data_IF_838445048361
#
_entry.id   IF_838445048361
#
_cell.length_a   1.000
_cell.length_b   1.000
_cell.length_c   1.000
_cell.angle_alpha   90.00
_cell.angle_beta   90.00
_cell.angle_gamma   90.00
#
_symmetry.space_group_name_H-M   'P 1'
#
loop_
_entity.id
_entity.type
_entity.pdbx_description
1 polymer ?
#
# COMPACT_ATOMS: atom_id res chain seq x y z
N UNK A 1 31.92 7.89 62.02
CA UNK A 1 31.86 7.66 60.65
C UNK A 1 31.50 8.63 59.81
N UNK A 2 31.62 9.13 58.77
CA UNK A 2 31.53 10.14 57.96
C UNK A 2 30.60 9.40 56.32
N UNK A 3 29.02 10.05 57.00
CA UNK A 3 28.51 9.86 55.46
C UNK A 3 28.63 10.88 54.39
N UNK A 4 29.02 9.99 53.41
CA UNK A 4 29.21 10.90 52.24
C UNK A 4 28.17 10.80 51.39
N UNK A 5 27.21 11.91 51.51
CA UNK A 5 26.18 12.77 50.71
C UNK A 5 27.32 12.35 48.88
N UNK A 6 27.62 12.23 48.30
CA UNK A 6 27.63 12.06 47.31
C UNK A 6 25.86 12.83 46.57
N UNK A 7 26.48 14.34 46.30
CA UNK A 7 25.74 15.14 45.27
C UNK A 7 25.86 14.97 44.03
N UNK A 8 25.22 14.13 43.19
CA UNK A 8 25.31 13.86 41.60
C UNK A 8 24.68 14.92 41.01
N UNK A 9 25.33 16.18 41.01
CA UNK A 9 24.80 17.23 40.44
C UNK A 9 24.67 16.81 38.85
N UNK A 10 23.54 16.22 38.64
CA UNK A 10 22.76 16.21 36.99
C UNK A 10 23.16 17.40 36.31
N UNK A 11 24.09 17.75 35.65
CA UNK A 11 23.60 19.00 34.63
C UNK A 11 23.37 18.57 33.64
N UNK A 12 22.00 18.54 33.69
CA UNK A 12 21.10 18.59 32.21
C UNK A 12 21.68 19.34 31.28
N UNK A 13 22.36 19.50 30.47
CA UNK A 13 22.60 19.97 29.23
C UNK A 13 21.72 19.52 28.12
N UNK A 14 20.76 19.87 28.07
CA UNK A 14 19.90 19.88 27.44
C UNK A 14 19.88 20.63 26.31
N UNK A 15 21.03 20.02 25.28
CA UNK A 15 20.68 21.16 24.11
C UNK A 15 19.76 20.51 23.12
N UNK A 16 18.57 21.67 23.29
CA UNK A 16 17.38 21.44 22.76
C UNK A 16 18.09 21.65 21.15
N UNK A 17 18.19 20.24 20.24
CA UNK A 17 18.11 20.11 19.21
C UNK A 17 16.73 20.77 18.05
N UNK A 18 17.20 21.84 17.65
CA UNK A 18 16.24 22.84 16.72
C UNK A 18 15.93 21.85 15.53
N UNK A 19 14.88 21.26 15.51
CA UNK A 19 14.34 20.99 14.28
C UNK A 19 14.59 22.11 12.95
N UNK A 20 15.72 21.66 12.52
CA UNK A 20 16.45 22.36 11.31
C UNK A 20 15.33 22.55 9.96
N UNK A 21 14.91 23.05 9.48
CA UNK A 21 13.91 23.03 8.64
C UNK A 21 14.76 22.26 7.32
N UNK A 22 14.67 21.32 6.76
CA UNK A 22 14.62 20.98 4.88
C UNK A 22 13.29 19.64 4.95
N UNK A 23 12.12 20.31 4.80
CA UNK A 23 11.21 19.98 4.24
C UNK A 23 10.42 18.91 4.98
N UNK A 24 10.18 18.59 5.89
CA UNK A 24 9.28 18.10 6.94
C UNK A 24 7.99 17.85 6.20
N UNK A 25 8.39 16.57 5.71
CA UNK A 25 6.76 16.04 4.89
C UNK A 25 5.77 16.40 6.20
N UNK A 26 4.59 17.18 5.81
CA UNK A 26 3.49 16.88 6.98
C UNK A 26 3.39 15.45 7.82
N UNK A 27 3.33 15.95 8.81
CA UNK A 27 3.06 14.52 9.50
C UNK A 27 4.36 14.01 10.20
N UNK A 28 5.55 14.07 10.29
CA UNK A 28 6.83 13.79 10.86
C UNK A 28 6.84 13.68 12.10
N UNK A 29 7.43 13.71 13.10
CA UNK A 29 7.43 13.19 14.53
C UNK A 29 9.04 13.08 14.66
N UNK A 30 10.29 13.79 15.52
CA UNK A 30 11.03 12.89 16.09
C UNK A 30 10.87 13.29 17.61
N UNK A 31 11.33 12.44 18.23
CA UNK A 31 10.78 12.31 19.45
C UNK A 31 12.05 11.55 20.69
N UNK A 32 12.78 12.53 21.56
CA UNK A 32 13.49 12.02 22.79
C UNK A 32 12.75 11.37 23.52
N UNK A 33 13.23 9.89 23.85
CA UNK A 33 12.58 9.09 24.86
C UNK A 33 13.11 8.37 25.66
N UNK A 34 13.11 7.77 27.15
CA UNK A 34 14.07 7.19 27.85
C UNK A 34 13.20 5.91 28.18
N UNK A 35 14.23 4.41 27.92
CA UNK A 35 13.48 3.63 27.52
C UNK A 35 13.31 2.69 29.37
N UNK A 36 12.92 1.56 29.91
CA UNK A 36 12.42 1.05 31.01
C UNK A 36 14.22 0.92 31.68
N UNK A 37 15.03 0.54 30.88
CA UNK A 37 16.24 0.57 30.89
C UNK A 37 17.32 1.32 31.48
N UNK A 38 16.87 2.99 31.43
CA UNK A 38 17.14 4.42 31.68
C UNK A 38 18.24 4.58 30.57
N UNK A 39 17.97 3.87 28.91
CA UNK A 39 18.90 4.58 28.26
C UNK A 39 17.60 5.72 26.92
N UNK A 40 18.82 6.53 26.64
CA UNK A 40 18.25 7.49 25.48
C UNK A 40 17.82 7.05 24.69
N UNK A 41 16.65 6.91 23.69
CA UNK A 41 16.24 6.98 22.74
C UNK A 41 15.83 7.84 22.11
N UNK A 42 16.20 7.79 20.84
CA UNK A 42 15.68 9.07 19.59
C UNK A 42 14.44 7.98 18.54
N UNK A 43 13.22 8.27 18.72
CA UNK A 43 12.39 7.66 17.98
C UNK A 43 11.80 8.43 17.37
N UNK A 44 11.33 7.97 16.20
CA UNK A 44 10.60 8.66 14.58
C UNK A 44 9.45 8.07 14.50
N UNK A 45 8.64 8.85 13.88
CA UNK A 45 7.01 8.79 13.85
C UNK A 45 6.95 9.57 12.74
N UNK A 46 6.34 8.69 11.57
CA UNK A 46 5.85 9.44 9.88
C UNK A 46 4.76 8.57 9.30
N UNK A 47 4.13 9.55 8.99
CA UNK A 47 3.36 8.78 7.97
C UNK A 47 3.34 7.44 7.31
N UNK A 48 2.23 6.56 7.60
CA UNK A 48 2.32 5.02 7.24
C UNK A 48 2.23 4.37 6.12
N UNK A 49 1.96 5.07 4.67
CA UNK A 49 2.11 5.14 3.49
C UNK A 49 3.65 6.05 3.50
N UNK A 50 4.24 6.22 3.86
CA UNK A 50 5.82 6.05 3.85
C UNK A 50 7.06 5.85 4.60
N UNK A 51 8.45 5.64 3.64
CA UNK A 51 9.38 4.81 4.38
C UNK A 51 9.88 5.78 4.84
N UNK A 52 10.73 6.22 5.59
CA UNK A 52 11.77 7.01 6.12
C UNK A 52 13.03 6.29 6.44
N UNK A 53 14.09 7.06 6.57
CA UNK A 53 15.43 6.67 7.07
C UNK A 53 15.39 7.47 8.28
N UNK A 54 15.93 7.18 9.22
CA UNK A 54 16.62 7.59 10.86
C UNK A 54 17.93 7.35 10.51
N UNK A 55 18.40 9.32 10.30
CA UNK A 55 19.48 9.31 10.06
C UNK A 55 20.54 10.39 11.10
N UNK A 56 21.38 9.81 11.70
CA UNK A 56 22.54 10.53 12.38
C UNK A 56 23.31 11.43 11.94
N UNK A 57 23.97 12.50 12.41
CA UNK A 57 25.17 13.15 11.89
C UNK A 57 25.87 13.48 13.11
N UNK A 58 27.25 13.57 13.16
CA UNK A 58 28.20 14.74 14.05
C UNK A 58 28.59 16.33 13.74
N UNK A 59 28.17 16.66 12.46
CA UNK A 59 28.99 17.58 11.76
C UNK A 59 27.33 18.59 10.88
N UNK A 60 26.15 17.71 10.82
CA UNK A 60 25.32 18.10 10.12
C UNK A 60 25.20 18.11 8.26
N UNK A 61 26.98 17.54 8.33
CA UNK A 61 27.52 17.05 6.74
C UNK A 61 27.29 16.25 6.19
N UNK A 62 27.77 15.36 6.95
CA UNK A 62 27.73 13.63 7.03
C UNK A 62 26.76 13.01 7.45
N UNK A 63 25.66 11.95 7.03
CA UNK A 63 24.72 11.49 7.41
C UNK A 63 24.78 10.34 7.04
N UNK A 64 24.42 9.73 8.73
CA UNK A 64 24.75 7.24 8.23
C UNK A 64 23.07 7.07 8.77
N UNK A 65 22.55 6.39 7.63
CA UNK A 65 21.73 5.70 8.39
C UNK A 65 21.55 4.67 9.45
N UNK A 66 20.79 5.10 10.61
CA UNK A 66 20.76 4.47 11.61
C UNK A 66 19.62 3.08 11.65
N UNK A 67 18.57 2.94 10.90
CA UNK A 67 17.65 1.89 10.79
C UNK A 67 17.58 1.59 9.30
N UNK A 68 17.14 0.35 8.74
CA UNK A 68 17.05 -0.03 7.40
C UNK A 68 15.55 0.17 6.72
N UNK A 69 15.17 1.82 6.67
CA UNK A 69 14.16 2.36 6.18
C UNK A 69 12.57 1.77 7.44
N UNK A 70 12.45 2.59 7.80
CA UNK A 70 10.57 1.90 8.99
C UNK A 70 9.43 3.27 8.02
N UNK A 71 8.12 2.14 7.69
CA UNK A 71 7.46 2.50 7.75
C UNK A 71 6.51 3.52 8.38
N UNK A 72 6.62 3.56 9.90
CA UNK A 72 5.57 4.24 10.91
C UNK A 72 6.19 4.76 11.76
N UNK A 73 7.43 3.87 12.70
CA UNK A 73 7.90 4.38 13.86
C UNK A 73 9.08 3.40 13.93
N UNK A 74 10.14 4.03 14.06
CA UNK A 74 11.73 3.50 14.67
C UNK A 74 11.85 4.16 15.80
N UNK A 75 13.04 3.27 16.47
CA UNK A 75 13.44 3.74 17.77
C UNK A 75 15.34 3.37 17.60
N UNK A 76 16.23 4.54 18.00
CA UNK A 76 17.37 4.06 17.94
C UNK A 76 18.25 4.62 19.38
N UNK A 77 18.56 3.73 19.65
CA UNK A 77 19.69 4.28 20.80
C UNK A 77 20.65 5.33 20.73
N UNK A 78 20.39 6.01 21.64
CA UNK A 78 21.51 6.94 21.50
C UNK A 78 23.12 6.67 22.49
N UNK A 79 23.89 6.05 21.72
CA UNK A 79 25.35 5.88 22.56
C UNK A 79 25.84 7.06 23.06
N UNK A 80 26.09 6.63 24.45
CA UNK A 80 26.33 7.14 25.52
C UNK A 80 26.22 8.47 25.81
N UNK A 81 25.51 9.10 26.77
CA UNK A 81 25.58 10.82 27.76
C UNK A 81 26.96 11.62 27.31
N UNK A 82 27.81 12.44 26.53
CA UNK A 82 28.97 12.40 26.54
C UNK A 82 30.20 12.29 25.38
N UNK A 83 29.45 11.22 24.42
CA UNK A 83 29.90 11.22 22.60
C UNK A 83 29.82 12.86 22.02
N UNK A 84 29.94 12.64 20.92
CA UNK A 84 30.20 13.60 20.04
C UNK A 84 28.47 14.21 19.71
N UNK A 85 28.25 15.39 20.38
CA UNK A 85 26.83 15.77 19.39
C UNK A 85 26.71 15.41 18.29
N UNK A 86 25.43 14.28 18.49
CA UNK A 86 24.31 13.72 17.44
C UNK A 86 23.60 14.84 16.66
N UNK A 87 23.64 14.79 15.46
CA UNK A 87 21.75 15.54 14.72
C UNK A 87 21.16 14.56 14.55
N UNK A 88 20.20 14.69 14.53
CA UNK A 88 19.03 13.08 13.79
C UNK A 88 18.19 14.11 13.03
N UNK A 89 17.97 13.42 11.77
CA UNK A 89 16.35 13.51 10.82
C UNK A 89 16.03 12.15 10.49
N UNK A 90 14.74 12.90 9.82
CA UNK A 90 14.13 11.89 9.30
C UNK A 90 13.88 11.98 7.85
N UNK A 91 14.88 11.28 6.84
CA UNK A 91 15.07 11.60 5.56
C UNK A 91 13.56 10.21 4.76
N UNK A 92 12.71 10.67 4.08
CA UNK A 92 12.24 9.83 3.23
C UNK A 92 12.99 9.30 2.86
N UNK A 93 12.96 7.60 2.56
CA UNK A 93 13.34 6.80 1.85
C UNK A 93 13.49 7.06 0.38
N UNK A 94 14.73 6.56 0.12
CA UNK A 94 14.62 7.25 -1.68
C UNK A 94 14.73 5.55 -2.17
N UNK A 95 13.68 5.14 -3.04
CA UNK A 95 13.80 3.96 -3.69
C UNK A 95 15.56 3.76 -4.45
N UNK A 96 16.15 2.55 -4.84
CA UNK A 96 17.67 2.39 -5.47
C UNK A 96 17.16 2.89 -6.95
N UNK A 97 18.75 3.90 -7.55
CA UNK A 97 18.54 4.08 -8.88
C UNK A 97 17.91 2.85 -10.27
N UNK A 98 16.86 3.09 -10.12
CA UNK A 98 16.06 2.36 -11.44
C UNK A 98 14.56 2.72 -10.73
N UNK A 99 13.71 1.88 -12.06
CA UNK A 99 12.38 1.88 -11.89
C UNK A 99 11.95 0.93 -10.76
N UNK A 100 10.45 1.98 -10.34
CA UNK A 100 10.10 0.99 -9.07
C UNK A 100 9.33 -0.17 -9.58
N UNK A 101 9.03 -0.76 -8.92
CA UNK A 101 8.42 -2.13 -8.76
C UNK A 101 7.10 -2.28 -8.27
N UNK A 102 6.03 -2.07 -9.48
CA UNK A 102 4.07 -1.95 -8.63
C UNK A 102 4.17 -3.23 -8.95
N UNK A 103 3.70 -4.34 -8.25
CA UNK A 103 3.04 -5.52 -8.16
C UNK A 103 1.24 -5.26 -7.81
N UNK A 104 0.36 -6.06 -8.88
CA UNK A 104 -0.73 -6.50 -8.79
C UNK A 104 -1.21 -7.67 -8.25
N UNK A 105 -1.79 -8.01 -7.01
CA UNK A 105 -2.44 -9.33 -6.79
C UNK A 105 -4.04 -9.21 -6.70
N UNK A 106 -4.27 -10.39 -6.93
CA UNK A 106 -6.01 -10.44 -6.87
C UNK A 106 -6.35 -11.26 -7.49
N UNK A 107 -8.08 -11.67 -8.02
CA UNK A 107 -8.69 -12.41 -8.76
C UNK A 107 -8.92 -12.11 -9.87
N UNK A 108 -9.79 -12.57 -10.71
CA UNK A 108 -10.03 -12.60 -12.24
C UNK A 108 -10.38 -11.06 -12.76
N UNK A 109 -11.13 -10.33 -11.57
CA UNK A 109 -10.86 -9.11 -12.02
C UNK A 109 -10.07 -8.06 -12.10
N UNK A 110 -8.67 -8.57 -11.46
CA UNK A 110 -7.53 -7.65 -11.84
C UNK A 110 -6.17 -8.48 -13.11
N UNK A 111 -6.52 -9.90 -12.78
CA UNK A 111 -5.71 -10.45 -13.89
C UNK A 111 -5.74 -10.00 -15.38
N UNK A 112 -4.57 -10.16 -15.90
CA UNK A 112 -4.38 -10.38 -17.21
C UNK A 112 -4.82 -11.79 -17.88
N UNK A 113 -5.79 -11.74 -19.38
CA UNK A 113 -6.07 -12.45 -19.55
C UNK A 113 -5.48 -12.82 -20.76
N UNK A 114 -5.02 -13.93 -21.26
CA UNK A 114 -4.18 -14.66 -22.04
C UNK A 114 -4.70 -15.60 -23.00
N UNK A 115 -4.53 -15.76 -24.58
CA UNK A 115 -5.09 -16.71 -24.68
C UNK A 115 -6.52 -17.45 -24.87
N UNK A 116 -7.51 -18.39 -24.82
CA UNK A 116 -8.49 -18.31 -25.60
C UNK A 116 -9.74 -17.23 -24.58
N UNK A 117 -9.32 -16.77 -23.50
CA UNK A 117 -10.09 -16.05 -22.48
C UNK A 117 -9.33 -14.73 -22.73
N UNK A 118 -8.72 -14.39 -23.96
CA UNK A 118 -8.67 -12.74 -23.97
C UNK A 118 -9.40 -11.74 -24.93
N UNK A 119 -10.73 -12.32 -24.39
CA UNK A 119 -11.97 -11.15 -24.43
C UNK A 119 -12.28 -10.69 -23.68
N UNK A 120 -11.80 -11.15 -21.87
CA UNK A 120 -12.19 -11.15 -21.17
C UNK A 120 -10.66 -9.90 -20.60
N UNK A 121 -10.82 -8.84 -19.37
CA UNK A 121 -9.68 -7.92 -18.95
C UNK A 121 -9.97 -7.88 -17.82
N UNK A 122 -9.42 -7.88 -16.83
CA UNK A 122 -9.44 -7.21 -15.54
C UNK A 122 -8.26 -5.41 -15.50
N UNK A 123 -9.37 -4.71 -14.49
CA UNK A 123 -8.64 -3.47 -14.30
C UNK A 123 -7.04 -3.72 -14.28
N UNK A 124 -6.30 -4.42 -13.95
CA UNK A 124 -4.83 -4.97 -13.37
C UNK A 124 -4.16 -4.36 -14.89
N UNK A 125 -4.67 -5.20 -16.32
CA UNK A 125 -4.35 -5.26 -17.24
C UNK A 125 -4.44 -3.32 -18.24
N UNK A 126 -5.81 -2.98 -17.85
CA UNK A 126 -5.78 -1.79 -18.06
C UNK A 126 -4.96 -0.54 -17.69
N UNK A 127 -3.53 -1.05 -16.31
CA UNK A 127 -3.06 -0.05 -16.04
C UNK A 127 -2.26 0.39 -16.43
N UNK A 128 -1.29 -0.93 -17.57
CA UNK A 128 0.01 -0.72 -18.20
C UNK A 128 0.43 0.98 -18.57
N UNK A 129 -0.55 1.28 -19.94
CA UNK A 129 -0.82 2.41 -20.14
C UNK A 129 -0.69 3.76 -19.28
N UNK A 130 -0.83 3.55 -18.14
CA UNK A 130 -0.54 4.72 -17.49
C UNK A 130 0.45 4.76 -16.44
N UNK A 131 1.52 4.39 -16.23
CA UNK A 131 2.96 4.41 -15.72
C UNK A 131 3.98 4.51 -16.47
N UNK A 132 4.52 5.95 -16.18
CA UNK A 132 6.07 6.39 -16.74
C UNK A 132 7.27 5.27 -16.62
N UNK A 133 7.97 5.39 -17.71
CA UNK A 133 9.42 4.34 -17.63
C UNK A 133 9.73 4.31 -16.34
N UNK A 134 9.70 5.46 -15.42
CA UNK A 134 10.28 5.33 -13.61
C UNK A 134 9.27 4.47 -12.96
N UNK A 135 8.89 3.14 -13.17
CA UNK A 135 7.79 2.22 -12.65
C UNK A 135 7.70 1.26 -13.89
N UNK A 136 7.70 -0.01 -13.59
CA UNK A 136 7.71 -1.24 -14.24
C UNK A 136 6.16 -1.91 -13.46
N UNK A 137 5.26 -2.29 -13.93
CA UNK A 137 3.89 -2.96 -13.38
C UNK A 137 4.05 -4.50 -13.46
N UNK A 138 4.05 -5.36 -12.72
CA UNK A 138 4.13 -6.79 -12.69
C UNK A 138 2.60 -7.54 -11.97
N UNK A 139 1.40 -7.74 -13.26
CA UNK A 139 0.25 -7.79 -12.98
C UNK A 139 0.58 -9.97 -12.46
N UNK A 140 0.71 -10.14 -11.09
CA UNK A 140 0.53 -11.41 -10.66
C UNK A 140 -0.91 -12.10 -10.35
N UNK A 141 -2.21 -11.36 -10.46
CA UNK A 141 -2.96 -11.62 -10.02
C UNK A 141 -3.49 -12.70 -11.22
N UNK A 142 -4.50 -13.74 -10.51
CA UNK A 142 -4.55 -14.88 -11.03
C UNK A 142 -6.38 -15.15 -11.20
N UNK A 143 -6.78 -15.57 -12.35
CA UNK A 143 -8.41 -15.48 -12.14
C UNK A 143 -8.41 -17.12 -11.35
N UNK A 144 -9.84 -17.06 -10.25
CA UNK A 144 -10.03 -17.93 -9.18
C UNK A 144 -9.12 -17.86 -7.88
N UNK A 145 -8.44 -17.11 -7.74
CA UNK A 145 -7.25 -17.09 -6.64
C UNK A 145 -8.43 -15.99 -5.58
N UNK A 146 -8.25 -16.91 -4.53
CA UNK A 146 -8.31 -16.06 -3.15
C UNK A 146 -7.66 -15.69 -2.18
N UNK A 147 -7.80 -14.82 -1.42
CA UNK A 147 -6.33 -14.68 -0.30
C UNK A 147 -6.23 -15.54 0.51
N UNK A 148 -6.99 -16.15 0.54
CA UNK A 148 -5.98 -17.64 1.07
C UNK A 148 -5.32 -18.34 0.54
N UNK A 149 -6.03 -18.97 -1.05
CA UNK A 149 -4.91 -19.41 -1.91
C UNK A 149 -4.10 -19.07 -2.71
N UNK A 150 -3.92 -17.81 -2.59
CA UNK A 150 -2.75 -16.93 -2.45
C UNK A 150 -1.55 -17.01 -1.92
N UNK A 151 -1.82 -17.13 -0.28
CA UNK A 151 -0.43 -17.84 0.44
C UNK A 151 0.11 -18.77 0.11
N UNK A 152 -0.28 -19.61 -0.80
CA UNK A 152 0.62 -21.10 -0.84
C UNK A 152 0.64 -21.23 -2.72
N UNK A 153 0.43 -19.98 -2.72
CA UNK A 153 0.85 -19.84 -4.29
C UNK A 153 1.61 -19.39 -5.26
N UNK A 154 2.35 -19.52 -6.03
CA UNK A 154 3.65 -19.36 -7.07
C UNK A 154 3.52 -18.48 -7.29
N UNK A 155 2.42 -17.21 -7.04
CA UNK A 155 2.13 -15.32 -7.56
C UNK A 155 2.64 -14.68 -6.10
N UNK A 156 2.28 -15.39 -4.74
CA UNK A 156 2.65 -15.37 -3.99
C UNK A 156 4.50 -15.42 -3.15
N UNK A 157 5.26 -16.25 -3.69
CA UNK A 157 6.67 -16.85 -3.78
C UNK A 157 7.12 -15.77 -4.77
N UNK A 158 6.62 -15.45 -5.53
CA UNK A 158 7.07 -14.49 -6.79
C UNK A 158 7.31 -13.03 -6.57
N UNK A 159 6.01 -12.51 -5.71
CA UNK A 159 6.01 -11.41 -5.03
C UNK A 159 7.08 -10.98 -4.18
N UNK A 160 7.51 -12.40 -3.54
CA UNK A 160 8.14 -12.55 -2.06
C UNK A 160 9.30 -12.24 -2.71
N UNK A 161 9.53 -12.94 -3.62
CA UNK A 161 11.18 -12.93 -4.36
C UNK A 161 11.50 -11.52 -5.07
N UNK A 162 10.80 -11.03 -5.61
CA UNK A 162 10.57 -9.53 -6.57
C UNK A 162 10.86 -8.16 -5.51
N UNK A 163 10.43 -8.75 -4.38
CA UNK A 163 10.64 -7.20 -3.07
C UNK A 163 9.66 -5.74 -3.76
N UNK A 164 8.83 -5.67 -4.56
CA UNK A 164 8.33 -4.67 -5.38
C UNK A 164 8.67 -3.59 -4.39
N UNK A 165 8.35 -2.16 -4.58
CA UNK A 165 8.18 -0.94 -3.73
C UNK A 165 6.88 -1.14 -3.42
N UNK A 166 6.25 -0.88 -4.63
CA UNK A 166 4.13 -1.15 -4.19
C UNK A 166 3.40 -2.24 -4.64
N UNK A 167 2.67 -2.83 -3.36
CA UNK A 167 1.63 -3.90 -3.92
C UNK A 167 -0.05 -3.43 -4.24
N UNK A 168 -0.97 -3.48 -5.17
CA UNK A 168 -1.90 -3.49 -4.92
C UNK A 168 -2.29 -4.62 -4.42
N UNK A 169 -3.68 -4.56 -3.59
CA UNK A 169 -4.07 -6.11 -3.02
C UNK A 169 -5.24 -5.81 -3.38
N UNK A 170 -6.00 -6.94 -4.43
CA UNK A 170 -7.45 -6.99 -4.15
C UNK A 170 -7.67 -8.60 -4.42
N UNK A 171 -8.57 -8.64 -3.38
CA UNK A 171 -9.43 -9.91 -2.97
C UNK A 171 -10.73 -10.00 -2.46
N UNK A 172 -11.60 -11.01 -2.16
CA UNK A 172 -12.84 -11.13 -1.85
C UNK A 172 -13.49 -11.71 -2.25
N UNK A 173 -13.43 -11.75 -3.65
CA UNK A 173 -14.71 -12.38 -5.24
C UNK A 173 -14.85 -13.94 -4.58
N UNK A 174 -13.50 -14.22 -4.81
CA UNK A 174 -13.29 -15.86 -4.52
C UNK A 174 -13.60 -16.24 -2.92
N UNK A 175 -12.97 -15.12 -2.10
CA UNK A 175 -12.91 -15.79 -0.73
C UNK A 175 -14.55 -15.92 -0.46
N UNK A 176 -15.38 -15.15 -1.24
CA UNK A 176 -17.24 -15.16 -1.04
C UNK A 176 -18.11 -16.32 -1.27
N UNK A 177 -17.46 -16.43 -2.73
CA UNK A 177 -17.78 -17.28 -3.95
C UNK A 177 -17.06 -18.45 -4.36
N UNK A 178 -15.98 -18.94 -4.09
CA UNK A 178 -14.98 -19.82 -4.79
C UNK A 178 -15.95 -21.32 -4.28
N UNK A 179 -15.65 -22.03 -5.11
CA UNK A 179 -16.02 -23.49 -5.60
C UNK A 179 -15.18 -24.25 -4.60
N UNK A 180 -14.15 -24.07 -3.96
CA UNK A 180 -13.66 -24.83 -3.58
C UNK A 180 -13.19 -24.44 -2.13
N UNK A 181 -12.88 -25.13 -0.34
CA UNK A 181 -13.47 -24.66 0.70
C UNK A 181 -11.67 -24.45 0.97
N UNK A 182 -11.00 -24.62 0.00
CA UNK A 182 -9.47 -23.80 -0.19
C UNK A 182 -9.29 -22.53 -0.54
N UNK A 183 -10.29 -22.09 -1.12
CA UNK A 183 -10.46 -20.78 -1.79
C UNK A 183 -11.42 -19.78 -0.85
N UNK A 184 -12.34 -20.70 -0.41
CA UNK A 184 -13.40 -19.42 0.83
C UNK A 184 -12.63 -19.07 2.14
N UNK A 185 -13.23 -18.25 2.24
CA UNK A 185 -12.80 -17.63 4.05
C UNK A 185 -14.09 -17.43 4.52
N UNK A 186 -13.94 -17.65 5.65
CA UNK A 186 -15.03 -16.91 6.81
C UNK A 186 -14.78 -15.65 6.96
N UNK A 187 -15.18 -14.47 7.34
CA UNK A 187 -15.02 -13.06 7.66
C UNK A 187 -13.35 -12.38 8.59
N UNK A 188 -13.58 -13.66 9.57
CA UNK A 188 -12.08 -13.45 10.61
C UNK A 188 -11.06 -13.92 9.34
N UNK A 189 -11.00 -14.84 8.39
CA UNK A 189 -10.10 -15.69 8.25
C UNK A 189 -9.67 -14.80 7.22
N UNK A 190 -10.83 -14.12 6.11
CA UNK A 190 -10.20 -13.80 5.53
C UNK A 190 -9.83 -11.89 6.05
N UNK A 191 -9.83 -11.76 7.06
CA UNK A 191 -9.35 -10.26 7.92
C UNK A 191 -7.83 -11.07 8.40
N UNK A 192 -7.65 -12.02 8.90
CA UNK A 192 -6.02 -12.52 9.12
C UNK A 192 -5.10 -12.88 7.26
N UNK A 193 -5.66 -13.53 6.64
CA UNK A 193 -4.97 -13.50 5.11
C UNK A 193 -5.02 -12.26 4.88
N UNK A 194 -5.49 -11.13 4.84
CA UNK A 194 -4.80 -9.67 4.22
C UNK A 194 -4.03 -9.20 4.68
N UNK A 195 -4.24 -9.62 6.68
CA UNK A 195 -3.34 -9.30 7.47
C UNK A 195 -1.84 -9.94 7.01
N UNK A 196 -1.48 -11.30 6.65
CA UNK A 196 -0.30 -11.84 6.71
C UNK A 196 0.22 -11.19 5.54
N UNK A 197 -0.88 -11.41 4.38
CA UNK A 197 -0.25 -10.32 2.90
C UNK A 197 0.34 -8.99 3.17
N UNK A 198 -0.34 -7.95 3.88
CA UNK A 198 0.18 -7.17 4.50
C UNK A 198 1.42 -7.01 5.10
N UNK A 199 1.67 -7.60 6.00
CA UNK A 199 3.15 -8.26 6.94
C UNK A 199 3.79 -8.52 5.97
N UNK A 200 3.69 -9.38 4.85
CA UNK A 200 5.18 -10.12 4.35
C UNK A 200 5.19 -9.10 3.25
N UNK A 201 4.90 -8.14 2.58
CA UNK A 201 4.96 -6.81 1.79
C UNK A 201 5.93 -6.16 2.75
N UNK A 202 5.48 -5.77 4.20
CA UNK A 202 6.07 -4.97 4.96
C UNK A 202 7.66 -5.52 5.25
N UNK A 203 7.79 -6.65 5.41
CA UNK A 203 9.05 -7.49 6.06
C UNK A 203 9.79 -7.40 4.65
N UNK A 204 9.77 -7.46 3.33
CA UNK A 204 10.69 -7.03 2.58
C UNK A 204 10.88 -5.72 2.04
N UNK A 205 10.08 -4.30 3.04
CA UNK A 205 10.49 -3.09 2.98
C UNK A 205 8.99 -2.55 2.01
N UNK A 206 8.20 -3.71 1.16
CA UNK A 206 7.00 -3.16 0.15
C UNK A 206 6.01 -2.27 1.04
N UNK A 207 5.18 -1.51 -0.23
CA UNK A 207 3.87 -0.60 0.23
C UNK A 207 2.76 -1.15 0.09
N UNK A 208 2.28 -1.86 0.99
CA UNK A 208 0.50 -2.68 0.88
C UNK A 208 -0.21 -1.20 0.30
N UNK A 209 -0.91 -1.93 -0.65
CA UNK A 209 -2.49 -0.83 -0.66
C UNK A 209 -3.86 -2.01 -1.19
N UNK A 210 -4.63 -1.52 0.00
CA UNK A 210 -5.88 -2.39 -0.14
C UNK A 210 -6.82 -2.02 -1.16
N UNK A 211 -7.56 -2.99 -1.52
CA UNK A 211 -8.28 -2.34 -2.70
C UNK A 211 -9.95 -3.45 -2.57
N UNK A 212 -11.17 -2.53 -2.11
CA UNK A 212 -12.22 -3.61 -2.63
C UNK A 212 -12.24 -3.85 -4.11
N UNK A 213 -13.06 -5.38 -4.13
CA UNK A 213 -13.16 -5.38 -5.34
C UNK A 213 -14.21 -4.89 -6.15
N UNK A 214 -14.49 -4.32 -7.74
CA UNK A 214 -15.21 -3.46 -8.58
C UNK A 214 -16.52 -3.98 -8.00
N UNK A 215 -17.58 -3.01 -8.77
CA UNK A 215 -18.79 -3.27 -8.78
C UNK A 215 -19.20 -3.99 -10.03
N UNK A 216 -20.61 -4.86 -9.99
CA UNK A 216 -20.70 -5.87 -10.71
C UNK A 216 -21.53 -5.45 -11.65
N UNK A 217 -22.32 -5.56 -12.50
CA UNK A 217 -23.20 -5.26 -13.59
C UNK A 217 -24.74 -5.99 -12.76
N UNK A 218 -25.14 -5.55 -11.58
CA UNK A 218 -26.11 -5.99 -11.08
C UNK A 218 -26.86 -4.90 -10.90
N UNK A 219 -28.41 -4.66 -11.78
CA UNK A 219 -29.06 -3.34 -11.38
C UNK A 219 -30.35 -3.85 -10.90
N UNK A 220 -30.92 -2.93 -9.96
CA UNK A 220 -32.30 -3.00 -9.28
C UNK A 220 -32.86 -2.15 -10.39
N UNK A 221 -34.80 -2.53 -10.21
CA UNK A 221 -35.91 -1.94 -10.81
C UNK A 221 -35.96 -0.56 -11.19
N UNK A 222 -35.00 -0.03 -10.41
CA UNK A 222 -34.52 1.73 -10.66
C UNK A 222 -33.60 2.28 -11.17
N UNK A 223 -33.13 1.29 -12.01
CA UNK A 223 -31.78 1.22 -12.63
C UNK A 223 -30.48 1.57 -12.19
N UNK A 224 -30.39 1.55 -10.71
CA UNK A 224 -29.01 1.30 -9.92
C UNK A 224 -28.76 0.47 -9.83
N UNK A 225 -27.21 0.35 -9.15
CA UNK A 225 -26.23 -0.77 -9.10
C UNK A 225 -26.49 -1.68 -7.64
N UNK A 226 -27.05 -2.55 -7.58
CA UNK A 226 -27.08 -3.22 -6.22
C UNK A 226 -25.45 -3.60 -5.19
N UNK A 227 -25.57 -2.96 -4.07
CA UNK A 227 -24.57 -3.25 -3.64
C UNK A 227 -24.38 -4.80 -2.67
N UNK A 228 -22.89 -5.07 -3.03
CA UNK A 228 -22.77 -6.79 -3.30
C UNK A 228 -21.73 -6.86 -2.21
N UNK A 229 -21.96 -7.66 -1.30
CA UNK A 229 -20.51 -8.20 -0.20
C UNK A 229 -19.96 -7.04 0.42
N UNK A 230 -20.91 -6.46 0.78
CA UNK A 230 -20.82 -5.42 1.78
C UNK A 230 -20.07 -5.43 2.85
N UNK A 231 -20.12 -6.66 3.94
CA UNK A 231 -19.64 -7.45 4.79
C UNK A 231 -18.41 -7.49 4.85
N UNK A 232 -17.89 -8.00 3.27
CA UNK A 232 -16.49 -8.97 3.43
C UNK A 232 -15.89 -7.14 2.56
N UNK A 233 -16.84 -6.30 2.04
CA UNK A 233 -15.75 -5.07 1.94
C UNK A 233 -15.33 -4.22 2.88
N UNK A 234 -16.45 -4.16 3.78
CA UNK A 234 -15.76 -3.55 5.19
C UNK A 234 -14.85 -4.12 6.20
N UNK A 235 -14.82 -5.86 6.34
CA UNK A 235 -13.42 -6.33 6.62
C UNK A 235 -12.09 -5.46 5.59
N UNK A 236 -11.89 -5.58 4.59
CA UNK A 236 -10.89 -4.66 3.95
C UNK A 236 -10.70 -3.45 4.50
N UNK A 237 -12.02 -2.92 4.62
CA UNK A 237 -11.60 -1.15 5.20
C UNK A 237 -11.18 -1.47 6.18
N UNK A 238 -11.39 -2.11 7.32
CA UNK A 238 -11.31 -2.19 8.84
C UNK A 238 -9.40 -2.61 8.85
N UNK A 239 -9.47 -3.97 8.22
CA UNK A 239 -7.76 -4.06 7.94
C UNK A 239 -6.96 -2.88 8.03
N UNK A 240 -7.37 -2.52 6.27
CA UNK A 240 -6.82 -1.20 6.03
C UNK A 240 -6.49 0.01 7.50
N UNK A 241 -7.57 0.12 7.92
CA UNK A 241 -7.39 1.10 9.08
C UNK A 241 -6.91 0.35 9.89
N UNK A 242 -6.74 -0.65 10.56
CA UNK A 242 -6.02 -1.14 11.78
C UNK A 242 -4.60 -1.32 11.81
N UNK A 243 -4.26 -1.84 10.41
CA UNK A 243 -2.79 -2.19 10.13
C UNK A 243 -2.28 -1.25 9.50
N UNK A 244 -2.91 0.37 9.07
CA UNK A 244 -2.79 1.51 8.47
C UNK A 244 -2.29 1.37 7.50
N UNK A 245 -2.66 0.87 6.20
CA UNK A 245 -2.62 0.67 4.57
C UNK A 245 -3.70 1.95 3.99
N UNK A 246 -3.00 2.27 2.79
CA UNK A 246 -3.42 3.09 1.94
C UNK A 246 -4.74 2.23 1.45
N UNK A 247 -5.65 2.66 0.90
CA UNK A 247 -7.52 1.75 1.24
C UNK A 247 -7.75 2.82 -0.02
N UNK A 248 -8.14 2.43 -1.16
CA UNK A 248 -9.07 2.16 -2.40
C UNK A 248 -9.98 1.48 -2.11
N UNK A 249 -11.50 2.36 -1.85
CA UNK A 249 -12.70 1.80 -2.46
C UNK A 249 -13.30 1.47 -3.70
N UNK A 250 -12.60 1.11 -4.61
CA UNK A 250 -12.87 1.02 -5.91
C UNK A 250 -14.32 0.60 -6.46
N UNK A 251 -15.09 -0.29 -4.93
CA UNK A 251 -16.20 -0.50 -5.22
C UNK A 251 -16.83 0.40 -5.17
N UNK A 252 -16.75 1.51 -4.37
CA UNK A 252 -17.73 2.65 -4.42
C UNK A 252 -17.29 3.29 -5.53
N UNK A 253 -16.04 3.92 -5.59
CA UNK A 253 -15.62 4.61 -7.07
C UNK A 253 -16.35 3.61 -8.10
N UNK A 254 -16.42 2.46 -8.82
CA UNK A 254 -16.90 2.09 -10.34
C UNK A 254 -18.38 2.16 -9.95
N UNK A 255 -18.93 2.33 -8.50
CA UNK A 255 -20.25 1.97 -8.30
C UNK A 255 -21.17 3.43 -9.07
N UNK A 256 -20.34 4.81 -8.42
CA UNK A 256 -20.48 5.99 -8.63
C UNK A 256 -20.49 6.32 -10.16
N UNK A 257 -19.20 5.65 -10.79
CA UNK A 257 -19.21 5.94 -12.36
C UNK A 257 -20.02 5.67 -12.88
N UNK A 258 -20.66 3.94 -12.82
CA UNK A 258 -21.73 3.20 -13.52
C UNK A 258 -22.86 3.67 -12.87
N UNK A 259 -23.31 4.26 -12.03
CA UNK A 259 -24.63 4.58 -11.70
C UNK A 259 -24.74 6.34 -12.55
N UNK A 260 -23.53 7.26 -12.51
CA UNK A 260 -23.66 8.00 -13.53
C UNK A 260 -23.81 8.11 -14.80
N UNK A 261 -23.78 6.90 -15.31
CA UNK A 261 -23.54 6.63 -17.30
C UNK A 261 -25.22 6.14 -17.21
N UNK A 262 -25.27 5.08 -15.95
CA UNK A 262 -27.06 4.53 -16.11
C UNK A 262 -26.78 3.51 -16.83
N UNK A 263 -27.35 2.24 -17.01
CA UNK A 263 -27.44 1.12 -17.54
C UNK A 263 -26.64 1.06 -18.84
N UNK A 264 -27.52 1.54 -19.67
CA UNK A 264 -27.75 1.51 -20.88
C UNK A 264 -26.05 2.40 -21.29
N UNK A 265 -25.78 3.46 -20.48
CA UNK A 265 -24.55 4.08 -20.94
C UNK A 265 -22.90 3.36 -20.22
N UNK A 266 -23.21 2.18 -19.47
CA UNK A 266 -22.41 1.71 -18.76
C UNK A 266 -22.46 -0.04 -19.63
N UNK A 267 -22.91 -0.04 -20.51
CA UNK A 267 -23.13 -1.93 -20.62
C UNK A 267 -21.76 -1.92 -21.86
N UNK A 268 -20.46 -0.60 -21.86
CA UNK A 268 -19.52 -0.84 -22.50
C UNK A 268 -18.43 -1.52 -21.49
N UNK A 269 -18.66 -1.88 -20.23
CA UNK A 269 -17.63 -1.57 -19.22
C UNK A 269 -17.22 -3.14 -18.90
N UNK A 270 -18.84 -3.86 -19.27
CA UNK A 270 -18.21 -5.73 -19.24
C UNK A 270 -18.28 -5.98 -20.68
N UNK A 271 -17.94 -7.40 -20.76
CA UNK A 271 -17.55 -8.34 -21.92
C UNK A 271 -19.28 -8.60 -21.99
N UNK A 272 -19.74 -8.55 -23.49
CA UNK A 272 -21.42 -8.77 -23.65
C UNK A 272 -21.83 -10.16 -22.79
N UNK A 273 -22.92 -9.88 -22.49
CA UNK A 273 -23.26 -11.00 -21.42
C UNK A 273 -22.52 -11.51 -20.31
N UNK A 274 -21.68 -11.00 -19.66
CA UNK A 274 -21.01 -11.00 -18.94
C UNK A 274 -21.09 -9.84 -17.26
N UNK A 275 -21.62 -10.38 -16.36
CA UNK A 275 -21.84 -9.70 -15.05
C UNK A 275 -20.38 -9.52 -14.03
N UNK A 276 -19.28 -9.86 -14.52
CA UNK A 276 -18.05 -9.38 -13.84
C UNK A 276 -16.80 -9.03 -14.41
N UNK A 277 -16.43 -9.81 -15.47
CA UNK A 277 -15.11 -9.79 -16.38
C UNK A 277 -15.66 -8.32 -17.30
N UNK A 278 -14.55 -7.61 -17.83
CA UNK A 278 -14.54 -6.08 -18.16
C UNK A 278 -13.93 -6.61 -19.72
N UNK A 279 -15.13 -5.47 -20.59
CA UNK A 279 -14.40 -5.30 -21.88
C UNK A 279 -12.98 -4.84 -22.00
N UNK A 280 -12.03 -4.53 -22.97
CA UNK A 280 -10.60 -3.82 -22.78
C UNK A 280 -11.27 -2.09 -22.26
N UNK A 281 -11.98 -1.43 -22.61
CA UNK A 281 -12.55 -0.24 -22.48
C UNK A 281 -13.07 0.04 -20.79
N UNK A 282 -13.65 -1.19 -20.70
CA UNK A 282 -13.82 -1.13 -19.11
C UNK A 282 -13.10 -1.52 -18.26
N UNK A 283 -12.17 -2.28 -18.50
CA UNK A 283 -10.61 -2.62 -17.31
C UNK A 283 -9.76 -1.10 -17.76
N UNK A 284 -9.68 -0.56 -18.85
CA UNK A 284 -9.03 0.55 -18.84
C UNK A 284 -9.77 1.89 -17.55
N UNK A 285 -11.23 2.01 -18.03
CA UNK A 285 -11.97 2.75 -17.14
C UNK A 285 -11.92 2.71 -15.45
N UNK A 286 -11.99 1.26 -15.26
CA UNK A 286 -11.74 1.16 -13.87
C UNK A 286 -10.33 1.08 -13.43
N UNK A 287 -9.06 0.96 -14.00
CA UNK A 287 -7.68 1.13 -14.07
C UNK A 287 -7.54 2.73 -13.62
N UNK A 288 -8.20 3.84 -14.23
CA UNK A 288 -8.23 4.94 -14.07
C UNK A 288 -8.98 5.49 -13.06
N UNK A 289 -9.61 4.88 -12.58
CA UNK A 289 -10.48 5.00 -11.07
C UNK A 289 -9.25 4.96 -9.97
N UNK A 290 -8.49 3.65 -10.03
CA UNK A 290 -7.40 3.16 -9.16
C UNK A 290 -6.43 3.94 -9.49
N UNK A 291 -5.95 4.55 -10.50
CA UNK A 291 -4.69 5.40 -11.20
C UNK A 291 -5.10 6.88 -10.14
N UNK A 292 -6.46 7.16 -10.09
CA UNK A 292 -6.53 8.73 -9.68
C UNK A 292 -6.52 8.63 -7.98
N UNK A 293 -6.73 7.38 -7.33
CA UNK A 293 -6.76 7.00 -5.93
C UNK A 293 -5.92 6.72 -5.21
N UNK A 294 -4.39 6.65 -6.16
CA UNK A 294 -3.21 5.39 -5.34
C UNK A 294 -2.64 6.80 -4.85
N UNK A 295 -1.70 6.67 -3.72
CA UNK A 295 -1.24 7.55 -2.74
C UNK A 295 -0.37 8.12 -4.00
N UNK A 296 0.05 9.59 -3.65
CA UNK A 296 0.75 10.43 -4.29
C UNK A 296 2.13 10.33 -4.37
N UNK A 297 3.07 9.07 -3.59
CA UNK A 297 4.07 8.64 -3.63
C UNK A 297 4.01 7.83 -4.59
N UNK A 298 3.14 7.73 -5.02
CA UNK A 298 3.12 6.04 -6.48
C UNK A 298 2.48 7.13 -7.52
N UNK A 299 1.52 8.08 -7.42
CA UNK A 299 1.32 8.59 -8.78
C UNK A 299 2.54 9.76 -9.34
N UNK A 300 3.06 10.10 -8.36
CA UNK A 300 4.29 10.52 -9.41
C UNK A 300 5.32 9.96 -10.58
N UNK A 301 4.72 8.50 -10.25
CA UNK A 301 5.34 7.65 -11.44
C UNK A 301 3.77 7.46 -12.39
N UNK A 302 2.98 7.83 -12.68
CA UNK A 302 1.83 8.23 -13.45
C UNK A 302 1.99 9.27 -14.43
N UNK A 303 1.69 9.11 -15.65
CA UNK A 303 1.77 9.82 -16.77
C UNK A 303 0.46 11.21 -15.97
N UNK A 304 0.08 12.48 -16.81
CA UNK A 304 -1.04 13.37 -16.18
C UNK A 304 -1.59 13.26 -16.78
N UNK A 305 -2.83 12.92 -16.45
CA UNK A 305 -4.55 12.99 -17.81
C UNK A 305 -4.44 14.23 -18.74
N UNK A 306 -3.73 14.21 -19.72
CA UNK A 306 -3.33 14.93 -20.62
C UNK A 306 -2.55 14.04 -21.57
N UNK A 307 -1.82 13.19 -21.19
CA UNK A 307 -1.02 12.37 -22.26
C UNK A 307 -1.86 10.93 -22.38
N UNK A 308 -2.87 11.13 -23.15
CA UNK A 308 -3.11 9.99 -23.90
C UNK A 308 -1.99 9.00 -24.32
N UNK A 309 -1.91 7.53 -23.67
CA UNK A 309 -1.16 6.54 -24.40
C UNK A 309 -1.43 6.51 -25.59
N UNK A 310 -0.64 6.62 -26.79
CA UNK A 310 -0.54 6.44 -28.31
C UNK A 310 -1.80 5.14 -28.40
N UNK A 311 -2.76 5.37 -28.77
CA UNK A 311 -3.42 3.92 -29.39
C UNK A 311 -2.64 3.03 -30.38
N UNK A 312 -2.18 1.71 -30.27
CA UNK A 312 -1.90 1.34 -31.37
C UNK A 312 -2.12 1.51 -32.76
#
# INVERSE_FOLDING_TARGET
MKNRVVSLRLSLFAAAVVASACASAPGQTLSIRVDSEGALLIGAEGPPETRYVLQGSGDMLQWEDLDDAVWSQSSHRIEEPGGPMRFYRLAPWTPPAGPITVVLTGDSTVADFTSNLSHFHGWGQGMYGYFKPTARVVNLAMPGQSSKSFMSSAEHAQMVALRPEYVLIQFGLIDEFGSLPTHTTTLPEFAEYLGMIVRDIREFGGVPILLTPPARKLFDATGKLIPIYQDRFAVIRNVATELDVHFIDLNQLSSDFVNGLGESGSEYIWWPGNYLHFSEAGAEAFAGLVVRALPASLRAHVVESGETPAQP
#
